data_IF_345410189153
#
_entry.id   IF_345410189153
#
_cell.length_a   1.000
_cell.length_b   1.000
_cell.length_c   1.000
_cell.angle_alpha   90.00
_cell.angle_beta   90.00
_cell.angle_gamma   90.00
#
_symmetry.space_group_name_H-M   'P 1'
#
loop_
_entity.id
_entity.type
_entity.pdbx_description
1 polymer ?
#
# COMPACT_ATOMS: atom_id res chain seq x y z
N UNK A 1 -13.68 -6.56 18.30
CA UNK A 1 -12.88 -6.73 17.70
C UNK A 1 -12.55 -7.87 16.63
N UNK A 2 -13.09 -7.72 15.30
CA UNK A 2 -13.20 -8.58 14.53
C UNK A 2 -11.63 -9.40 13.84
N UNK A 3 -10.66 -8.47 13.48
CA UNK A 3 -9.20 -8.54 13.21
C UNK A 3 -8.72 -9.53 13.94
N UNK A 4 -8.37 -9.08 15.72
CA UNK A 4 -7.94 -9.81 16.79
C UNK A 4 -8.23 -11.08 16.29
N UNK A 5 -9.78 -11.25 16.68
CA UNK A 5 -10.68 -12.79 16.58
C UNK A 5 -9.94 -13.38 14.94
N UNK A 6 -9.62 -12.63 14.08
CA UNK A 6 -9.50 -13.45 12.56
C UNK A 6 -7.87 -14.01 12.87
N UNK A 7 -6.91 -13.31 13.34
CA UNK A 7 -5.50 -13.17 13.57
C UNK A 7 -5.36 -14.60 14.79
N UNK A 8 -6.73 -15.00 15.68
CA UNK A 8 -6.35 -15.66 17.01
C UNK A 8 -6.75 -16.89 16.39
N UNK A 9 -7.85 -17.09 15.33
CA UNK A 9 -7.97 -18.22 14.95
C UNK A 9 -7.08 -18.79 13.61
N UNK A 10 -6.03 -17.82 13.40
CA UNK A 10 -5.37 -18.55 12.16
C UNK A 10 -4.46 -18.55 12.81
N UNK A 11 -3.44 -17.90 14.33
CA UNK A 11 -2.33 -18.54 14.91
C UNK A 11 -2.83 -19.92 15.46
N UNK A 12 -4.24 -20.28 15.99
CA UNK A 12 -4.48 -21.97 16.89
C UNK A 12 -4.61 -23.21 15.78
N UNK A 13 -4.72 -22.46 14.21
CA UNK A 13 -4.66 -23.56 13.25
C UNK A 13 -3.25 -23.45 12.73
N UNK A 14 -2.36 -22.55 13.54
CA UNK A 14 -0.60 -22.62 12.72
C UNK A 14 -0.47 -22.22 11.32
N UNK A 15 -1.44 -21.94 10.91
CA UNK A 15 -1.83 -21.15 9.67
C UNK A 15 -0.63 -19.86 9.41
N UNK A 16 -0.48 -18.70 10.40
CA UNK A 16 0.31 -17.21 10.42
C UNK A 16 1.96 -17.88 10.39
N UNK A 17 2.20 -19.44 10.36
CA UNK A 17 3.85 -19.45 10.79
C UNK A 17 4.11 -19.44 8.99
N UNK A 18 3.15 -19.85 8.11
CA UNK A 18 4.09 -19.86 6.98
C UNK A 18 3.27 -18.72 6.16
N UNK A 19 2.61 -18.04 6.55
CA UNK A 19 1.79 -16.75 5.74
C UNK A 19 2.38 -15.29 6.09
N UNK A 20 2.45 -14.44 4.60
CA UNK A 20 2.46 -13.32 4.88
C UNK A 20 0.78 -12.12 5.02
N UNK A 21 1.27 -11.53 5.72
CA UNK A 21 -0.68 -11.01 6.34
C UNK A 21 -0.24 -9.22 6.02
N UNK A 22 -1.14 -8.78 5.21
CA UNK A 22 -0.96 -7.82 4.06
C UNK A 22 -2.37 -7.22 5.06
N UNK A 23 -2.53 -6.19 5.91
CA UNK A 23 -3.51 -5.42 6.39
C UNK A 23 -3.24 -3.70 5.80
N UNK A 24 -4.14 -3.48 5.08
CA UNK A 24 -4.06 -2.10 4.82
C UNK A 24 -5.58 -1.68 4.26
N UNK A 25 -5.85 -0.26 4.55
CA UNK A 25 -7.38 0.73 3.79
C UNK A 25 -7.23 0.76 2.11
N UNK A 26 -8.03 0.51 1.56
CA UNK A 26 -8.32 0.83 0.18
C UNK A 26 -8.35 2.74 -0.21
N UNK A 27 -8.59 2.99 0.72
CA UNK A 27 -8.99 4.33 1.18
C UNK A 27 -8.61 5.23 2.65
N UNK A 28 -8.48 6.44 2.15
CA UNK A 28 -8.96 6.89 3.66
C UNK A 28 -10.19 7.59 4.00
N UNK A 29 -10.61 8.34 4.72
CA UNK A 29 -11.87 9.29 5.30
C UNK A 29 -11.43 10.92 5.22
N UNK A 30 -12.28 11.02 4.61
CA UNK A 30 -12.54 12.82 4.12
C UNK A 30 -13.45 12.90 5.03
N UNK A 31 -13.31 14.54 5.98
CA UNK A 31 -14.34 15.07 6.27
C UNK A 31 -15.74 15.50 5.62
N UNK A 32 -16.57 15.27 6.22
CA UNK A 32 -17.99 15.64 5.34
C UNK A 32 -18.35 16.97 4.96
N UNK A 33 -17.19 17.74 5.06
CA UNK A 33 -17.34 18.98 4.55
C UNK A 33 -16.79 19.25 3.00
N UNK A 34 -17.12 20.55 2.05
CA UNK A 34 -16.52 20.64 0.69
C UNK A 34 -15.25 20.44 0.72
N UNK A 35 -14.37 20.02 -0.21
CA UNK A 35 -12.99 20.06 -0.48
C UNK A 35 -11.90 20.37 -0.97
N UNK A 36 -11.57 21.21 0.33
CA UNK A 36 -10.00 21.42 0.06
C UNK A 36 -9.14 20.56 -0.31
N UNK A 37 -8.17 21.30 -0.77
CA UNK A 37 -6.91 20.01 -1.21
C UNK A 37 -5.94 19.34 -0.47
N UNK A 38 -6.04 20.59 1.12
CA UNK A 38 -5.79 19.87 1.83
C UNK A 38 -6.18 18.42 3.19
N UNK A 39 -7.26 17.86 2.32
CA UNK A 39 -8.07 16.55 2.55
C UNK A 39 -7.70 15.75 2.19
N UNK A 40 -6.66 15.49 0.99
CA UNK A 40 -5.96 14.24 0.23
C UNK A 40 -5.25 13.95 0.91
N UNK A 41 -4.66 14.50 2.07
CA UNK A 41 -3.95 13.24 2.58
C UNK A 41 -4.99 12.54 3.77
N UNK A 42 -5.67 12.94 4.38
CA UNK A 42 -7.00 12.46 4.93
C UNK A 42 -7.29 11.18 4.24
N UNK A 43 -7.65 11.24 2.80
CA UNK A 43 -8.49 10.58 1.69
C UNK A 43 -7.07 9.22 1.40
N UNK A 44 -6.02 9.54 1.17
CA UNK A 44 -5.14 8.63 0.70
C UNK A 44 -4.64 7.74 1.86
N UNK A 45 -4.10 8.38 3.17
CA UNK A 45 -3.18 7.93 4.20
C UNK A 45 -4.00 6.92 4.89
N UNK A 46 -3.83 5.77 4.83
CA UNK A 46 -4.44 4.54 5.43
C UNK A 46 -3.42 3.70 6.16
N UNK A 47 -3.70 2.81 7.08
CA UNK A 47 -2.81 2.17 8.35
C UNK A 47 -2.89 1.42 7.16
N UNK A 48 -1.29 0.85 7.45
CA UNK A 48 -0.41 -0.46 6.48
C UNK A 48 0.35 -1.45 7.29
N UNK A 49 -0.06 -2.45 7.64
CA UNK A 49 0.68 -3.16 8.59
C UNK A 49 1.23 -4.58 7.26
N UNK A 50 2.66 -5.11 7.61
CA UNK A 50 2.76 -6.52 6.88
C UNK A 50 3.47 -7.31 7.52
N UNK A 51 2.72 -8.32 8.52
CA UNK A 51 3.01 -9.43 8.83
C UNK A 51 3.88 -10.79 8.48
N UNK A 52 4.93 -10.86 8.52
CA UNK A 52 5.07 -12.00 7.33
C UNK A 52 6.63 -12.77 8.69
N UNK A 53 5.57 -14.00 9.60
CA UNK A 53 6.85 -14.33 10.54
C UNK A 53 8.06 -15.17 9.86
N UNK A 54 9.07 -15.39 10.65
CA UNK A 54 10.27 -15.64 10.28
C UNK A 54 11.06 -15.53 8.88
N UNK A 55 9.96 -14.20 8.53
CA UNK A 55 10.60 -13.84 6.41
C UNK A 55 10.75 -12.45 6.72
N UNK A 56 10.96 -12.02 7.86
CA UNK A 56 10.94 -10.29 7.79
C UNK A 56 12.77 -9.88 8.19
N UNK A 57 13.23 -11.37 9.00
CA UNK A 57 14.65 -10.83 9.51
C UNK A 57 14.93 -10.18 10.28
N UNK A 58 15.69 -8.68 10.36
CA UNK A 58 16.11 -7.53 10.73
C UNK A 58 15.40 -6.53 10.93
N UNK A 59 14.06 -6.46 9.54
CA UNK A 59 13.08 -5.41 9.78
C UNK A 59 11.75 -5.46 10.59
N UNK A 60 11.89 -6.73 11.06
CA UNK A 60 10.98 -6.79 12.37
C UNK A 60 10.47 -5.68 13.48
N UNK A 61 9.68 -5.40 13.47
CA UNK A 61 9.24 -3.83 14.14
C UNK A 61 9.51 -2.85 13.34
N UNK A 62 10.05 -2.66 11.92
CA UNK A 62 10.04 -1.46 11.69
C UNK A 62 8.85 -0.68 11.31
N UNK A 63 8.73 0.63 11.59
CA UNK A 63 8.06 1.41 11.73
C UNK A 63 8.75 2.85 10.39
N UNK A 64 7.62 2.73 9.82
CA UNK A 64 8.04 3.84 8.28
C UNK A 64 7.35 4.90 8.44
N UNK A 65 7.55 6.03 8.77
CA UNK A 65 6.98 7.12 8.65
C UNK A 65 6.85 8.00 7.56
N UNK A 66 7.74 7.48 6.42
CA UNK A 66 8.18 8.38 5.13
C UNK A 66 6.77 8.02 4.66
N UNK A 67 6.60 8.81 3.52
CA UNK A 67 5.34 8.76 1.99
C UNK A 67 5.77 7.57 1.55
N UNK A 68 4.34 6.45 1.82
CA UNK A 68 4.52 5.17 0.94
C UNK A 68 3.18 4.98 0.27
N UNK A 69 2.95 4.30 -0.58
CA UNK A 69 2.27 4.12 -1.65
C UNK A 69 1.91 2.62 -2.09
N UNK A 70 0.29 2.33 -2.26
CA UNK A 70 -0.22 0.76 -2.58
C UNK A 70 0.95 0.12 -3.44
N UNK A 71 1.45 0.89 -4.39
CA UNK A 71 1.97 -0.08 -5.35
C UNK A 71 3.47 -0.56 -4.50
N UNK A 72 3.56 0.23 -3.52
CA UNK A 72 5.22 -0.16 -3.05
C UNK A 72 4.72 -1.54 -2.33
N UNK A 73 3.90 -1.97 -2.04
CA UNK A 73 3.35 -3.52 -1.30
C UNK A 73 3.76 -4.94 -2.13
N UNK A 74 3.63 -4.87 -3.37
CA UNK A 74 4.05 -5.65 -4.50
C UNK A 74 5.34 -5.67 -4.21
N UNK A 75 5.90 -4.71 -4.90
CA UNK A 75 7.50 -5.44 -4.18
C UNK A 75 8.37 -5.55 -3.00
N UNK A 76 7.31 -4.98 -2.18
CA UNK A 76 7.91 -5.84 -0.61
C UNK A 76 8.03 -6.87 -0.31
N UNK A 77 6.63 -7.80 -0.95
CA UNK A 77 6.37 -8.78 -1.09
C UNK A 77 6.81 -9.54 -1.67
N UNK A 78 7.74 -9.46 -2.82
CA UNK A 78 8.86 -10.21 -3.64
C UNK A 78 10.05 -9.67 -2.66
N UNK A 79 10.35 -8.96 -2.26
CA UNK A 79 11.71 -9.16 -1.29
C UNK A 79 11.71 -10.03 0.10
N UNK A 80 10.27 -10.13 0.64
CA UNK A 80 9.74 -10.94 1.51
C UNK A 80 10.02 -12.35 1.34
N UNK A 81 9.07 -12.74 0.26
CA UNK A 81 8.73 -14.32 -0.50
C UNK A 81 10.30 -14.45 -0.75
N UNK A 82 11.36 -13.84 -1.11
CA UNK A 82 12.68 -14.68 -1.60
C UNK A 82 12.67 -14.60 -3.43
N UNK A 83 11.85 -14.24 -4.26
CA UNK A 83 11.46 -14.49 -5.42
C UNK A 83 13.00 -14.66 -6.33
N UNK A 84 13.20 -15.60 -7.18
CA UNK A 84 15.04 -15.36 -7.69
C UNK A 84 14.80 -14.21 -8.73
N UNK A 85 16.06 -14.04 -8.86
CA UNK A 85 16.72 -12.90 -10.05
C UNK A 85 15.49 -13.23 -11.38
N UNK A 86 14.73 -12.32 -12.05
CA UNK A 86 13.78 -12.76 -12.87
C UNK A 86 12.86 -13.34 -12.75
N UNK A 87 12.20 -13.41 -11.25
CA UNK A 87 10.89 -14.39 -11.05
C UNK A 87 9.92 -13.24 -11.41
N UNK A 88 9.85 -12.37 -10.79
CA UNK A 88 8.85 -11.21 -11.58
C UNK A 88 9.43 -9.65 -12.50
N UNK A 89 8.54 -9.69 -13.58
CA UNK A 89 8.73 -8.88 -14.24
C UNK A 89 7.86 -7.68 -13.83
N UNK A 90 8.29 -6.47 -13.39
CA UNK A 90 7.58 -5.44 -12.92
C UNK A 90 7.95 -3.88 -13.65
N UNK A 91 6.95 -3.35 -14.31
CA UNK A 91 7.39 -1.62 -14.77
C UNK A 91 6.43 -1.05 -13.95
N UNK A 92 5.60 -1.46 -13.09
CA UNK A 92 5.37 -0.31 -11.94
C UNK A 92 6.17 1.07 -11.22
N UNK A 93 5.94 1.83 -10.72
CA UNK A 93 6.71 2.23 -10.03
C UNK A 93 6.67 2.68 -8.52
N UNK A 94 6.41 1.36 -8.20
CA UNK A 94 6.46 0.88 -6.63
C UNK A 94 7.91 0.13 -6.40
N UNK A 95 8.43 0.25 -5.09
CA UNK A 95 9.63 0.17 -4.68
C UNK A 95 9.61 -0.80 -3.85
N UNK A 96 10.08 -1.72 -3.14
CA UNK A 96 10.16 -2.18 -1.84
C UNK A 96 11.02 -1.65 -0.67
N UNK A 97 9.81 -1.40 0.23
CA UNK A 97 9.60 -0.77 1.47
C UNK A 97 10.73 -1.32 2.50
N UNK A 98 11.37 -2.53 2.19
CA UNK A 98 13.02 -2.79 2.65
C UNK A 98 14.17 -2.35 2.12
N UNK A 99 14.07 -1.85 1.13
CA UNK A 99 14.75 -1.18 0.64
C UNK A 99 15.58 -0.03 0.75
N UNK A 100 16.51 0.14 1.58
CA UNK A 100 16.80 1.44 1.85
C UNK A 100 17.13 2.90 0.93
N UNK A 101 16.16 3.49 1.12
CA UNK A 101 16.13 5.23 0.56
C UNK A 101 16.41 6.21 1.75
N UNK A 102 16.98 6.98 1.37
CA UNK A 102 16.81 8.34 2.47
C UNK A 102 15.73 8.64 2.34
N UNK A 103 15.06 8.74 3.74
CA UNK A 103 13.52 9.23 3.95
C UNK A 103 13.36 10.80 4.05
N UNK A 104 12.25 10.86 3.31
CA UNK A 104 12.10 12.64 3.24
C UNK A 104 12.40 13.08 1.67
N UNK A 105 13.00 12.57 0.72
CA UNK A 105 13.33 12.67 -0.83
C UNK A 105 12.44 12.16 -1.60
N UNK A 106 11.03 11.46 -0.82
CA UNK A 106 9.92 10.39 -2.20
C UNK A 106 9.09 11.23 -2.70
N UNK A 107 9.07 10.53 -3.76
CA UNK A 107 7.48 11.18 -4.65
C UNK A 107 6.46 10.43 -4.11
N UNK A 108 5.62 10.11 -3.69
CA UNK A 108 4.31 9.12 -4.05
C UNK A 108 3.12 9.40 -5.00
N UNK A 109 2.50 9.03 -5.44
CA UNK A 109 1.51 9.27 -6.62
C UNK A 109 0.22 8.75 -6.34
N UNK A 110 -1.05 9.50 -6.36
CA UNK A 110 -2.14 9.22 -6.33
C UNK A 110 -2.80 9.39 -7.53
N UNK A 111 -3.96 9.02 -8.02
CA UNK A 111 -4.89 9.37 -8.92
C UNK A 111 -6.48 9.35 -8.78
N UNK A 112 -6.32 10.77 -8.64
CA UNK A 112 -8.20 10.96 -8.32
C UNK A 112 -9.10 10.85 -9.92
N UNK A 113 -9.69 10.20 -10.34
CA UNK A 113 -10.64 10.06 -11.82
C UNK A 113 -11.24 11.14 -11.70
N UNK A 114 -11.97 11.82 -10.62
CA UNK A 114 -12.44 13.03 -10.36
C UNK A 114 -12.03 14.69 -10.11
N UNK A 115 -10.90 14.29 -10.23
CA UNK A 115 -9.96 15.59 -10.72
C UNK A 115 -10.20 15.28 -12.17
N UNK A 116 -11.19 16.19 -12.85
CA UNK A 116 -10.76 16.32 -14.34
C UNK A 116 -9.16 17.49 -14.24
N UNK A 117 -8.22 17.43 -14.84
CA UNK A 117 -7.51 18.38 -15.21
C UNK A 117 -7.91 18.68 -16.77
N UNK A 118 -8.66 19.65 -16.35
CA UNK A 118 -9.35 20.54 -17.70
C UNK A 118 -9.72 19.08 -18.94
N UNK A 119 -10.71 19.66 -20.02
CA UNK A 119 -10.99 18.86 -21.48
C UNK A 119 -10.33 18.03 -21.65
N UNK A 120 -10.33 16.79 -21.39
CA UNK A 120 -9.47 15.83 -22.45
C UNK A 120 -9.89 15.90 -24.11
N UNK A 121 -9.78 16.18 -25.07
CA UNK A 121 -10.18 16.52 -26.36
C UNK A 121 -10.94 15.44 -26.71
N UNK A 122 -10.54 13.87 -25.93
CA UNK A 122 -10.74 12.25 -26.46
C UNK A 122 -12.04 12.00 -25.65
N UNK A 123 -12.64 12.61 -24.76
CA UNK A 123 -13.41 12.20 -23.70
C UNK A 123 -14.94 12.30 -24.16
N UNK A 124 -15.03 12.79 -25.58
CA UNK A 124 -16.44 13.07 -25.68
C UNK A 124 -17.14 11.70 -26.42
N UNK A 125 -17.17 10.26 -25.62
CA UNK A 125 -17.95 9.91 -25.90
C UNK A 125 -19.64 9.97 -26.53
N UNK A 126 -20.20 10.30 -27.52
CA UNK A 126 -21.57 11.06 -27.07
C UNK A 126 -22.82 10.25 -26.49
N UNK A 127 -23.73 10.49 -25.77
CA UNK A 127 -24.89 10.53 -24.96
C UNK A 127 -25.81 9.15 -25.76
N UNK A 128 -25.93 8.35 -25.38
CA UNK A 128 -26.60 7.07 -25.47
C UNK A 128 -28.47 7.33 -26.28
#
# INVERSE_FOLDING_TARGET
MELGKFMDRMEMESVLNDTIVVIVGDHGQGLEISFPKSIEESMTRVPAAIIAEGRLGDYVGTVIEDAAEHYDILNTLVDITGLPEGGLEQNGVGRSLKRKIPFGERVVYSNDPLRKYGNCPWSSAPPI
#
